data_IF_756578241906
#
_entry.id   IF_756578241906
#
_cell.length_a   1.000
_cell.length_b   1.000
_cell.length_c   1.000
_cell.angle_alpha   90.00
_cell.angle_beta   90.00
_cell.angle_gamma   90.00
#
_symmetry.space_group_name_H-M   'P 1'
#
loop_
_entity.id
_entity.type
_entity.pdbx_description
1 polymer ?
#
# COMPACT_ATOMS: atom_id res chain seq x y z
N UNK A 1 -9.68 -37.85 -24.35
CA UNK A 1 -9.43 -36.75 -24.45
C UNK A 1 -10.48 -35.66 -23.92
N UNK A 2 -10.46 -34.63 -22.96
CA UNK A 2 -11.38 -34.43 -22.13
C UNK A 2 -11.74 -32.87 -22.86
N UNK A 3 -12.93 -33.00 -22.99
CA UNK A 3 -13.75 -31.54 -23.35
C UNK A 3 -14.05 -30.45 -22.62
N UNK A 4 -12.99 -29.52 -22.06
CA UNK A 4 -13.06 -28.53 -21.81
C UNK A 4 -13.96 -27.44 -22.48
N UNK A 5 -14.82 -27.64 -22.43
CA UNK A 5 -15.70 -26.38 -23.08
C UNK A 5 -14.83 -25.10 -22.87
N UNK A 6 -15.14 -24.27 -24.15
CA UNK A 6 -14.25 -22.54 -23.74
C UNK A 6 -15.39 -22.08 -22.24
N UNK A 7 -16.75 -22.08 -22.70
CA UNK A 7 -17.38 -21.35 -21.67
C UNK A 7 -17.02 -21.85 -19.94
N UNK A 8 -16.47 -23.17 -19.77
CA UNK A 8 -15.91 -23.77 -18.40
C UNK A 8 -14.82 -22.59 -17.68
N UNK A 9 -14.05 -22.50 -18.74
CA UNK A 9 -12.35 -21.73 -18.88
C UNK A 9 -12.85 -20.28 -18.88
N UNK A 10 -13.84 -19.70 -19.09
CA UNK A 10 -14.34 -18.20 -18.85
C UNK A 10 -15.07 -17.64 -18.04
N UNK A 11 -15.73 -18.87 -17.19
CA UNK A 11 -16.38 -18.98 -15.60
C UNK A 11 -15.40 -19.07 -14.68
N UNK A 12 -14.25 -19.60 -15.10
CA UNK A 12 -13.13 -20.11 -13.66
C UNK A 12 -12.06 -19.14 -13.73
N UNK A 13 -11.58 -18.01 -14.98
CA UNK A 13 -11.25 -17.24 -15.00
C UNK A 13 -11.56 -15.87 -14.63
N UNK A 14 -12.98 -15.71 -14.65
CA UNK A 14 -13.79 -14.28 -14.00
C UNK A 14 -13.88 -15.21 -12.21
N UNK A 15 -13.67 -16.33 -11.41
CA UNK A 15 -13.53 -15.90 -9.92
C UNK A 15 -12.64 -15.59 -9.86
N UNK A 16 -11.20 -16.24 -10.53
CA UNK A 16 -9.76 -16.33 -10.16
C UNK A 16 -9.72 -14.51 -9.77
N UNK A 17 -9.98 -13.84 -11.04
CA UNK A 17 -10.01 -12.14 -11.05
C UNK A 17 -10.84 -11.55 -9.91
N UNK A 18 -11.72 -12.28 -9.33
CA UNK A 18 -12.70 -11.97 -8.23
C UNK A 18 -12.00 -11.74 -7.26
N UNK A 19 -11.61 -13.35 -6.97
CA UNK A 19 -11.23 -13.07 -5.23
C UNK A 19 -9.98 -12.49 -5.30
N UNK A 20 -8.83 -12.18 -6.65
CA UNK A 20 -7.82 -11.73 -6.64
C UNK A 20 -8.10 -10.07 -6.69
N UNK A 21 -9.35 -9.38 -6.95
CA UNK A 21 -9.56 -8.12 -6.20
C UNK A 21 -9.99 -8.18 -4.89
N UNK A 22 -10.73 -9.05 -4.39
CA UNK A 22 -11.19 -9.70 -2.99
C UNK A 22 -9.68 -9.38 -1.81
N UNK A 23 -8.84 -10.30 -2.10
CA UNK A 23 -7.68 -9.95 -1.85
C UNK A 23 -7.23 -9.07 -1.49
N UNK A 24 -6.82 -8.12 -2.88
CA UNK A 24 -6.53 -6.84 -2.42
C UNK A 24 -6.62 -5.89 -1.94
N UNK A 25 -8.50 -5.98 -2.06
CA UNK A 25 -9.12 -4.99 -1.32
C UNK A 25 -8.55 -5.27 0.48
N UNK A 26 -8.74 -6.78 0.67
CA UNK A 26 -8.17 -7.18 2.05
C UNK A 26 -7.03 -6.60 2.66
N UNK A 27 -5.94 -6.99 1.87
CA UNK A 27 -4.66 -6.32 1.75
C UNK A 27 -4.49 -4.83 1.89
N UNK A 28 -4.90 -4.46 1.12
CA UNK A 28 -5.21 -2.65 1.17
C UNK A 28 -5.65 -2.00 2.58
N UNK A 29 -6.74 -2.47 2.79
CA UNK A 29 -7.23 -2.65 4.77
C UNK A 29 -6.13 -2.83 5.73
N UNK A 30 -5.77 -3.63 5.36
CA UNK A 30 -4.49 -4.29 6.77
C UNK A 30 -3.58 -3.54 6.29
N UNK A 31 -2.75 -3.13 5.19
CA UNK A 31 -1.72 -2.29 5.55
C UNK A 31 -2.43 -0.49 6.14
N UNK A 32 -3.12 -0.43 5.32
CA UNK A 32 -3.63 1.15 5.88
C UNK A 32 -3.81 0.85 7.59
N UNK A 33 -4.89 0.02 7.87
CA UNK A 33 -4.85 -0.23 9.32
C UNK A 33 -3.85 -0.33 10.16
N UNK A 34 -3.07 -1.36 9.99
CA UNK A 34 -1.68 -1.58 10.79
C UNK A 34 -1.06 -0.56 10.64
N UNK A 35 -1.10 0.11 9.66
CA UNK A 35 0.18 1.51 9.70
C UNK A 35 -0.54 2.33 10.75
N UNK A 36 -1.58 3.11 10.42
CA UNK A 36 -2.50 3.75 11.41
C UNK A 36 -1.60 3.29 12.78
N UNK A 37 -2.53 2.22 13.38
CA UNK A 37 -2.58 1.74 14.89
C UNK A 37 -1.00 2.10 15.39
N UNK A 38 0.07 1.27 14.18
CA UNK A 38 1.16 1.63 14.58
C UNK A 38 1.58 3.04 15.18
N UNK A 39 1.28 4.16 13.98
CA UNK A 39 1.56 5.43 14.52
C UNK A 39 1.13 5.69 15.90
N UNK A 40 0.32 4.94 16.22
CA UNK A 40 -0.62 5.73 17.73
C UNK A 40 0.30 5.12 18.77
N UNK A 41 0.21 3.79 18.39
CA UNK A 41 0.74 2.87 19.76
C UNK A 41 2.25 2.77 20.19
N UNK A 42 3.65 2.81 18.77
CA UNK A 42 4.93 2.74 18.90
C UNK A 42 5.69 3.52 18.30
N UNK A 43 5.30 4.10 17.43
CA UNK A 43 6.23 4.79 16.76
C UNK A 43 6.69 6.05 17.11
N UNK A 44 5.94 6.68 17.62
CA UNK A 44 5.79 7.86 19.12
C UNK A 44 7.35 7.60 19.86
N UNK A 45 7.32 6.41 20.68
CA UNK A 45 8.83 5.81 21.24
C UNK A 45 9.87 5.49 20.49
N UNK A 46 9.77 4.94 19.50
CA UNK A 46 10.48 4.38 18.52
C UNK A 46 11.59 4.85 17.92
N UNK A 47 10.73 6.02 17.15
CA UNK A 47 11.56 7.05 16.45
C UNK A 47 11.40 8.54 17.23
N UNK A 48 11.60 8.45 18.69
CA UNK A 48 11.70 9.27 18.61
C UNK A 48 11.20 10.93 18.45
N UNK A 49 9.80 11.14 18.15
CA UNK A 49 9.14 11.79 17.49
C UNK A 49 7.81 12.34 18.20
N UNK A 50 7.98 13.55 18.06
CA UNK A 50 6.09 14.09 18.72
C UNK A 50 5.39 14.14 18.04
N UNK A 51 4.14 13.82 19.28
CA UNK A 51 2.58 14.52 18.19
C UNK A 51 2.27 14.94 17.48
N UNK A 52 2.95 16.10 16.72
CA UNK A 52 3.09 16.55 15.55
C UNK A 52 3.55 16.17 13.82
N UNK A 53 4.67 15.45 14.54
CA UNK A 53 5.38 14.99 13.63
C UNK A 53 4.71 13.18 12.81
N UNK A 54 3.87 12.61 14.42
CA UNK A 54 2.53 11.42 14.09
C UNK A 54 2.22 11.70 13.12
N UNK A 55 1.18 13.13 13.34
CA UNK A 55 -0.04 13.73 12.99
C UNK A 55 0.27 13.80 11.16
N UNK A 56 1.75 14.34 10.78
CA UNK A 56 2.57 14.26 10.01
C UNK A 56 2.59 13.35 8.86
N UNK A 57 2.91 12.24 9.72
CA UNK A 57 3.55 10.51 9.37
C UNK A 57 1.88 10.06 8.78
N UNK A 58 0.60 10.13 9.58
CA UNK A 58 -0.30 9.64 9.26
C UNK A 58 -1.17 10.53 7.99
N UNK A 59 -0.82 11.84 7.89
CA UNK A 59 -0.95 12.38 6.37
C UNK A 59 -0.33 11.98 5.61
N UNK A 60 0.95 11.21 5.34
CA UNK A 60 1.45 11.60 4.46
C UNK A 60 0.94 9.58 3.74
N UNK A 61 0.46 9.17 5.02
CA UNK A 61 -0.17 7.87 3.96
C UNK A 61 -1.65 8.00 3.67
N UNK A 62 -2.18 9.28 4.42
CA UNK A 62 -3.69 9.62 3.83
C UNK A 62 -3.84 10.28 2.15
N UNK A 63 -3.04 11.21 2.50
CA UNK A 63 -3.15 12.11 1.28
C UNK A 63 -3.18 11.71 0.03
N UNK A 64 -1.95 10.80 0.04
CA UNK A 64 -1.36 10.64 -1.41
C UNK A 64 -2.53 9.18 -1.70
N UNK A 65 -3.01 8.87 -1.01
CA UNK A 65 -3.96 7.67 -1.00
C UNK A 65 -5.18 8.28 -1.73
N UNK A 66 -5.99 9.38 -1.23
CA UNK A 66 -6.96 9.81 -1.67
C UNK A 66 -6.48 10.63 -3.22
N UNK A 67 -5.20 11.17 -3.50
CA UNK A 67 -5.49 11.96 -4.63
C UNK A 67 -5.07 10.37 -6.01
N UNK A 68 -4.04 9.16 -5.22
CA UNK A 68 -4.55 8.12 -6.37
C UNK A 68 -5.72 7.91 -7.01
N UNK A 69 -6.69 7.68 -5.89
CA UNK A 69 -7.91 7.17 -6.45
C UNK A 69 -8.34 8.09 -7.44
N UNK A 70 -8.45 9.40 -7.15
CA UNK A 70 -8.68 10.00 -8.37
C UNK A 70 -8.17 10.67 -9.63
N UNK A 71 -6.37 10.31 -9.44
CA UNK A 71 -5.60 10.39 -10.21
C UNK A 71 -5.82 8.93 -11.29
N UNK A 72 -5.73 7.74 -11.19
CA UNK A 72 -5.57 6.81 -11.49
C UNK A 72 -6.90 6.35 -12.14
N UNK A 73 -8.15 6.70 -11.38
CA UNK A 73 -9.60 6.49 -12.17
C UNK A 73 -9.60 7.66 -13.30
N UNK A 74 -9.10 8.50 -13.33
CA UNK A 74 -8.93 9.45 -15.05
C UNK A 74 -8.51 9.04 -16.20
N UNK A 75 -7.49 7.96 -15.17
CA UNK A 75 -5.90 7.39 -16.57
C UNK A 75 -6.35 5.76 -16.47
N UNK A 76 -6.66 5.01 -15.62
CA UNK A 76 -6.92 3.89 -15.86
C UNK A 76 -7.84 3.02 -17.05
N UNK A 77 -8.29 3.73 -17.49
CA UNK A 77 -9.42 3.33 -18.66
C UNK A 77 -8.09 3.00 -20.46
N UNK A 78 -7.11 4.33 -19.99
CA UNK A 78 -6.30 4.44 -21.23
C UNK A 78 -4.35 3.72 -20.90
N UNK A 79 -4.44 3.72 -19.77
CA UNK A 79 -3.44 2.61 -19.28
C UNK A 79 -3.66 1.03 -19.26
N UNK A 80 -4.82 0.70 -19.03
CA UNK A 80 -5.14 -0.21 -18.77
C UNK A 80 -4.85 -1.07 -17.22
N UNK A 81 -6.13 -1.85 -16.79
CA UNK A 81 -5.93 -2.52 -15.31
C UNK A 81 -5.06 -2.86 -14.87
N UNK A 82 -4.30 -4.09 -15.65
CA UNK A 82 -2.92 -4.79 -15.84
C UNK A 82 -1.51 -4.03 -15.65
N UNK A 83 -1.40 -2.97 -15.74
CA UNK A 83 -0.29 -1.51 -15.58
C UNK A 83 -1.20 -1.42 -13.71
N UNK A 84 -2.03 -0.75 -13.68
CA UNK A 84 -2.18 -0.53 -12.41
C UNK A 84 -1.99 -1.78 -11.33
N UNK A 85 -2.41 -3.05 -11.79
CA UNK A 85 -2.33 -3.87 -10.62
C UNK A 85 -0.84 -4.05 -10.80
N UNK A 86 -0.16 -4.08 -11.48
CA UNK A 86 1.36 -4.05 -11.44
C UNK A 86 2.17 -3.04 -10.53
N UNK A 87 1.60 -2.04 -10.93
CA UNK A 87 2.39 -0.61 -10.17
C UNK A 87 1.70 -0.80 -8.60
N UNK A 88 0.48 -1.10 -8.32
CA UNK A 88 -0.14 -0.94 -6.68
C UNK A 88 0.79 -1.94 -6.27
N UNK A 89 1.16 -3.05 -6.70
CA UNK A 89 2.20 -4.50 -6.10
C UNK A 89 3.80 -4.27 -6.18
N UNK A 90 4.09 -3.08 -6.60
CA UNK A 90 5.34 -2.03 -6.79
C UNK A 90 5.57 -1.30 -5.73
N UNK A 91 4.45 -0.82 -5.54
CA UNK A 91 4.22 -0.03 -3.90
C UNK A 91 3.97 -0.66 -2.39
N UNK A 92 3.64 -1.75 -2.77
CA UNK A 92 3.32 -2.81 -1.68
C UNK A 92 4.91 -3.29 -0.88
N UNK A 93 5.56 -3.74 -2.33
CA UNK A 93 6.75 -4.22 -1.80
C UNK A 93 8.06 -3.28 -1.42
N UNK A 94 7.84 -1.88 -2.61
CA UNK A 94 8.44 -0.69 -1.63
C UNK A 94 8.36 -0.25 -0.98
N UNK A 95 7.00 -0.63 -0.17
CA UNK A 95 6.59 0.13 1.22
C UNK A 95 7.34 -0.62 2.12
N UNK A 96 7.07 -1.95 2.26
CA UNK A 96 7.28 -2.80 3.08
C UNK A 96 9.27 -3.04 3.04
N UNK A 97 10.01 -2.70 2.48
CA UNK A 97 11.13 -2.90 2.09
C UNK A 97 11.76 -1.39 3.36
N UNK A 98 10.73 -0.35 2.96
CA UNK A 98 11.09 1.24 3.37
C UNK A 98 11.02 0.72 4.85
N UNK A 99 9.99 0.66 5.27
CA UNK A 99 9.31 0.10 6.68
C UNK A 99 10.42 -0.89 7.33
N UNK A 100 11.03 -2.05 6.85
CA UNK A 100 12.08 -3.11 7.64
C UNK A 100 13.35 -1.87 7.60
N UNK A 101 13.31 -1.37 6.47
CA UNK A 101 14.65 -0.19 6.43
C UNK A 101 14.69 0.70 7.86
N UNK A 102 13.53 1.27 8.22
CA UNK A 102 13.64 2.28 8.97
C UNK A 102 13.52 1.67 10.18
N UNK A 103 13.23 0.45 10.42
CA UNK A 103 13.14 -0.16 12.00
C UNK A 103 14.82 -0.88 12.20
N UNK A 104 15.36 -1.31 10.93
CA UNK A 104 16.35 -1.69 10.92
C UNK A 104 17.69 -0.60 11.06
N UNK A 105 17.47 0.64 10.73
CA UNK A 105 18.08 1.99 11.04
C UNK A 105 17.96 2.05 12.44
N UNK A 106 17.04 1.65 13.08
CA UNK A 106 17.23 2.01 15.09
C UNK A 106 17.19 0.93 15.90
N UNK A 107 17.97 -0.20 15.21
CA UNK A 107 18.03 -1.18 16.05
C UNK A 107 19.32 -1.51 16.39
N UNK A 108 19.27 -1.51 17.64
CA UNK A 108 21.21 -1.76 18.46
C UNK A 108 21.79 -0.27 18.51
N UNK A 109 21.21 1.18 18.03
CA UNK A 109 21.56 2.25 18.28
C UNK A 109 21.86 2.74 19.42
N UNK A 110 22.46 3.35 20.21
CA UNK A 110 22.54 4.03 21.02
C UNK A 110 23.46 5.69 21.65
N UNK A 111 23.37 5.90 22.65
CA UNK A 111 23.80 7.22 22.48
C UNK A 111 23.83 8.38 21.32
N UNK A 112 24.86 9.02 21.53
CA UNK A 112 24.41 10.44 20.30
C UNK A 112 24.26 9.64 19.09
N UNK A 113 24.57 8.70 18.43
CA UNK A 113 24.15 8.46 16.74
C UNK A 113 22.82 8.45 17.08
N UNK A 114 21.99 8.19 17.94
CA UNK A 114 20.70 7.42 18.39
C UNK A 114 19.75 8.26 17.36
N UNK A 115 20.10 9.63 17.56
CA UNK A 115 19.17 10.79 17.01
C UNK A 115 19.28 10.61 15.55
N UNK A 116 20.28 10.51 14.83
CA UNK A 116 20.58 10.75 13.38
C UNK A 116 19.66 9.36 13.29
N UNK A 117 20.04 8.19 13.78
CA UNK A 117 19.50 6.89 13.35
C UNK A 117 17.58 6.97 13.23
N UNK A 118 17.17 7.85 14.06
CA UNK A 118 15.44 7.96 14.24
C UNK A 118 15.50 8.46 13.37
N UNK A 119 15.92 10.13 13.22
CA UNK A 119 15.47 10.50 12.19
C UNK A 119 15.52 10.23 10.62
N UNK A 120 16.67 9.25 10.47
CA UNK A 120 16.54 8.76 9.15
C UNK A 120 15.45 7.53 9.02
N UNK A 121 15.35 6.69 10.29
CA UNK A 121 14.02 6.29 10.22
C UNK A 121 12.30 6.97 9.89
N UNK A 122 13.01 7.66 10.67
CA UNK A 122 11.36 8.45 10.21
C UNK A 122 11.15 8.84 8.89
N UNK A 123 12.26 9.16 8.63
CA UNK A 123 12.23 9.90 6.82
C UNK A 123 11.84 8.20 5.83
N UNK A 124 12.50 7.33 6.37
CA UNK A 124 12.50 6.12 5.46
C UNK A 124 10.44 5.88 5.55
N UNK A 125 10.06 5.92 6.74
CA UNK A 125 8.56 5.78 7.02
C UNK A 125 7.54 6.70 6.66
N UNK A 126 8.37 7.91 6.33
CA UNK A 126 7.51 9.26 5.65
C UNK A 126 7.14 8.94 4.04
N UNK A 127 8.41 8.53 3.38
CA UNK A 127 8.33 8.36 2.06
C UNK A 127 7.59 6.41 2.19
N UNK A 128 7.65 5.99 2.43
CA UNK A 128 6.96 4.60 2.71
C UNK A 128 5.49 4.67 2.57
N UNK A 129 5.00 5.80 3.65
CA UNK A 129 3.92 6.36 4.29
C UNK A 129 3.30 6.33 2.63
N UNK A 130 4.07 7.28 1.91
CA UNK A 130 3.36 7.70 1.14
C UNK A 130 3.48 6.89 -0.30
N UNK A 131 4.60 6.10 -0.71
CA UNK A 131 4.18 4.90 -1.84
C UNK A 131 2.74 3.97 -1.66
N UNK A 132 2.91 3.78 -0.09
CA UNK A 132 1.91 2.98 0.26
C UNK A 132 0.27 3.43 0.11
N UNK A 133 0.22 4.85 0.61
CA UNK A 133 -0.72 5.68 0.13
C UNK A 133 -1.35 5.79 -1.57
N UNK A 134 -0.20 5.71 -2.64
CA UNK A 134 0.01 5.21 -3.75
C UNK A 134 -0.78 4.14 -4.34
N UNK A 135 0.20 2.70 -3.49
CA UNK A 135 -0.65 1.91 -3.96
C UNK A 135 -1.80 1.56 -3.19
N UNK A 136 -2.03 1.67 -2.07
CA UNK A 136 -3.86 1.73 -2.12
C UNK A 136 -4.82 2.62 -2.84
N UNK A 137 -4.43 3.89 -3.24
CA UNK A 137 -5.02 4.41 -4.09
C UNK A 137 -5.37 3.94 -5.39
N UNK A 138 -4.29 3.70 -6.03
CA UNK A 138 -4.13 2.82 -7.38
C UNK A 138 -5.25 1.23 -7.51
N UNK A 139 -4.97 0.42 -5.89
CA UNK A 139 -5.88 -0.70 -5.79
C UNK A 139 -7.75 -0.42 -6.05
N UNK A 140 -8.23 0.48 -4.90
CA UNK A 140 -9.26 1.18 -4.86
C UNK A 140 -9.89 1.81 -6.40
N UNK A 141 -9.14 2.26 -7.17
CA UNK A 141 -9.49 2.94 -8.77
C UNK A 141 -9.21 1.76 -9.46
N UNK A 142 -8.59 0.45 -9.29
CA UNK A 142 -9.01 -0.62 -10.51
C UNK A 142 -10.48 -1.52 -10.39
N UNK A 143 -10.25 -1.71 -8.70
CA UNK A 143 -11.27 -2.92 -8.50
C UNK A 143 -12.42 -3.00 -8.56
N UNK A 144 -13.21 -1.45 -8.61
CA UNK A 144 -14.64 -1.18 -8.68
C UNK A 144 -14.73 -1.52 -10.49
N UNK A 145 -14.31 -1.02 -11.25
CA UNK A 145 -14.25 -1.28 -12.58
C UNK A 145 -14.38 -2.74 -13.22
N UNK A 146 -13.03 -3.09 -12.40
CA UNK A 146 -13.05 -4.66 -12.76
C UNK A 146 -13.81 -5.33 -12.33
N UNK A 147 -14.56 -5.56 -11.34
CA UNK A 147 -15.69 -6.17 -10.31
C UNK A 147 -16.72 -6.06 -11.52
N UNK A 148 -16.95 -4.98 -11.86
CA UNK A 148 -18.11 -4.28 -12.49
C UNK A 148 -18.25 -5.12 -13.93
N UNK A 149 -17.13 -5.09 -14.75
CA UNK A 149 -16.94 -6.02 -16.09
C UNK A 149 -17.01 -7.45 -16.24
N UNK A 150 -17.40 -8.23 -14.71
CA UNK A 150 -17.15 -9.45 -14.60
C UNK A 150 -18.46 -9.84 -14.61
N UNK A 151 -19.70 -9.32 -14.43
CA UNK A 151 -21.14 -9.44 -14.55
C UNK A 151 -21.73 -8.78 -15.21
#
# INVERSE_FOLDING_TARGET
MSDSSPAAEASSGQKIVFWGCFIALVTTSFAFFSRMYLCDVRFQGDFGIDKVSVGVLKGAGVSPFAISIILFSLVIDRIGYRVAMFFSFACYAVYLVMACMAYAAIQGVEGEALQAAQARGYSLLFWGSVVLGFGNGTVEAFINPVVATMF
#
